data_IF_958607652375
#
_entry.id   IF_958607652375
#
_cell.length_a   1.000
_cell.length_b   1.000
_cell.length_c   1.000
_cell.angle_alpha   90.00
_cell.angle_beta   90.00
_cell.angle_gamma   90.00
#
_symmetry.space_group_name_H-M   'P 1'
#
loop_
_entity.id
_entity.type
_entity.pdbx_description
1 polymer ?
#
# COMPACT_ATOMS: atom_id res chain seq x y z
N UNK A 1 12.31 -21.39 17.29
CA UNK A 1 14.17 -21.26 17.62
C UNK A 1 14.59 -21.35 16.59
N UNK A 2 14.53 -22.79 15.43
CA UNK A 2 15.04 -22.76 14.22
C UNK A 2 14.50 -21.80 12.77
N UNK A 3 13.57 -21.43 12.91
CA UNK A 3 13.18 -20.74 11.85
C UNK A 3 13.62 -19.10 12.15
N UNK A 4 13.98 -18.61 13.07
CA UNK A 4 14.44 -17.00 13.26
C UNK A 4 15.83 -17.29 12.72
N UNK A 5 16.85 -18.36 13.22
CA UNK A 5 18.29 -18.57 12.74
C UNK A 5 17.93 -18.79 11.22
N UNK A 6 17.15 -19.23 10.95
CA UNK A 6 17.60 -19.40 9.35
C UNK A 6 17.35 -18.00 8.79
N UNK A 7 16.21 -17.24 9.18
CA UNK A 7 16.06 -16.01 8.86
C UNK A 7 17.34 -15.08 8.16
N UNK A 8 17.50 -15.33 9.99
CA UNK A 8 19.19 -14.27 10.47
C UNK A 8 20.45 -14.60 9.33
N UNK A 9 20.67 -15.89 8.90
CA UNK A 9 21.14 -16.56 8.16
C UNK A 9 21.18 -16.31 6.55
N UNK A 10 19.53 -16.03 6.27
CA UNK A 10 19.44 -15.64 4.98
C UNK A 10 19.75 -14.12 4.56
N UNK A 11 19.50 -13.41 5.91
CA UNK A 11 20.12 -12.27 6.00
C UNK A 11 21.40 -11.20 6.03
N UNK A 12 22.03 -12.30 6.89
CA UNK A 12 23.82 -12.72 6.62
C UNK A 12 24.28 -12.61 4.92
N UNK A 13 23.60 -13.30 3.79
CA UNK A 13 24.08 -13.51 2.70
C UNK A 13 24.08 -12.03 1.95
N UNK A 14 25.30 -11.74 2.07
CA UNK A 14 25.43 -10.08 0.91
C UNK A 14 24.51 -10.23 -0.59
N UNK A 15 25.08 -11.47 -0.78
CA UNK A 15 24.05 -11.98 -2.10
C UNK A 15 22.61 -11.28 -2.39
N UNK A 16 21.76 -11.61 -1.62
CA UNK A 16 20.60 -11.47 -1.22
C UNK A 16 20.38 -10.58 -1.30
N UNK A 17 20.75 -9.51 -0.30
CA UNK A 17 21.03 -8.09 -0.26
C UNK A 17 20.76 -7.72 -1.71
N UNK A 18 22.14 -7.70 -2.51
CA UNK A 18 22.66 -7.31 -3.48
C UNK A 18 21.29 -7.52 -4.75
N UNK A 19 20.99 -9.03 -4.55
CA UNK A 19 19.93 -8.91 -5.49
C UNK A 19 18.54 -8.57 -5.58
N UNK A 20 18.06 -8.04 -4.12
CA UNK A 20 16.92 -7.87 -3.90
C UNK A 20 17.05 -5.90 -4.34
N UNK A 21 18.43 -5.48 -3.98
CA UNK A 21 18.44 -3.95 -4.22
C UNK A 21 18.46 -3.66 -6.12
N UNK A 22 19.17 -4.82 -6.62
CA UNK A 22 19.10 -4.70 -7.69
C UNK A 22 18.26 -5.20 -8.80
N UNK A 23 17.34 -5.56 -8.65
CA UNK A 23 15.72 -6.25 -8.95
C UNK A 23 14.93 -5.00 -8.40
N UNK A 24 14.90 -4.71 -7.40
CA UNK A 24 14.22 -3.03 -7.10
C UNK A 24 14.63 -1.91 -8.00
N UNK A 25 15.86 -1.65 -8.02
CA UNK A 25 16.22 -0.72 -8.98
C UNK A 25 15.61 -0.90 -10.54
N UNK A 26 15.54 -2.36 -11.13
CA UNK A 26 15.45 -2.92 -12.02
C UNK A 26 13.82 -2.58 -12.27
N UNK A 27 12.99 -2.83 -11.37
CA UNK A 27 11.86 -2.56 -11.41
C UNK A 27 11.43 -1.24 -11.39
N UNK A 28 12.20 -0.05 -10.92
CA UNK A 28 11.72 0.88 -10.90
C UNK A 28 11.98 1.81 -11.92
N UNK A 29 13.37 1.21 -12.42
CA UNK A 29 13.79 1.98 -14.29
C UNK A 29 12.94 0.88 -15.06
N UNK A 30 12.42 0.18 -14.93
CA UNK A 30 11.04 -0.57 -16.57
C UNK A 30 10.16 -0.15 -16.05
N UNK A 31 9.48 0.02 -14.68
CA UNK A 31 8.35 0.96 -14.16
C UNK A 31 8.35 2.91 -14.74
N UNK A 32 9.56 3.39 -14.32
CA UNK A 32 9.45 4.74 -15.48
C UNK A 32 9.60 4.20 -17.00
N UNK A 33 10.39 3.31 -17.35
CA UNK A 33 10.48 3.70 -18.70
C UNK A 33 8.86 3.16 -19.14
N UNK A 34 8.44 2.16 -18.45
CA UNK A 34 6.71 2.35 -18.66
C UNK A 34 5.97 3.71 -19.27
N UNK A 35 6.13 4.08 -18.15
CA UNK A 35 5.14 5.00 -17.54
C UNK A 35 5.44 6.42 -18.99
N UNK A 36 6.91 6.78 -19.07
CA UNK A 36 7.66 7.78 -19.57
C UNK A 36 6.70 7.31 -21.34
N UNK A 37 7.25 5.90 -21.18
CA UNK A 37 6.63 5.75 -23.20
C UNK A 37 5.21 5.94 -23.08
N UNK A 38 4.14 5.49 -22.10
CA UNK A 38 2.77 5.72 -22.21
C UNK A 38 2.74 7.53 -22.08
N UNK A 39 3.33 8.18 -21.55
CA UNK A 39 3.19 9.98 -21.23
C UNK A 39 3.48 10.55 -22.70
N UNK A 40 4.57 9.64 -23.25
CA UNK A 40 4.85 9.97 -24.64
C UNK A 40 4.08 9.86 -25.89
N UNK A 41 3.42 8.94 -25.70
CA UNK A 41 2.45 8.26 -26.69
C UNK A 41 1.26 8.94 -26.81
N UNK A 42 0.58 9.13 -24.99
CA UNK A 42 -0.57 9.73 -25.29
C UNK A 42 -0.17 11.20 -25.82
N UNK A 43 0.88 11.73 -25.41
CA UNK A 43 1.49 13.27 -25.77
C UNK A 43 1.22 14.06 -24.54
N UNK A 44 2.77 14.68 -24.40
CA UNK A 44 2.72 15.16 -22.91
C UNK A 44 1.92 16.22 -22.76
N UNK A 45 1.51 17.20 -23.94
CA UNK A 45 0.77 18.28 -23.76
C UNK A 45 -0.78 17.64 -23.55
N UNK A 46 -1.26 16.70 -23.91
CA UNK A 46 -2.84 16.07 -23.10
C UNK A 46 -2.80 15.77 -21.79
N UNK A 47 -1.23 14.99 -21.72
CA UNK A 47 -1.21 14.97 -19.98
C UNK A 47 -1.31 16.01 -19.43
N UNK A 48 -0.54 16.87 -19.40
CA UNK A 48 -0.65 18.22 -19.11
C UNK A 48 -2.22 19.17 -19.08
N UNK A 49 -2.86 19.41 -20.42
CA UNK A 49 -4.28 19.73 -20.05
C UNK A 49 -5.28 18.57 -19.19
N UNK A 50 -4.83 17.58 -19.32
CA UNK A 50 -5.58 16.81 -18.05
C UNK A 50 -5.26 16.99 -17.12
N UNK A 51 -4.20 17.65 -16.30
CA UNK A 51 -3.83 17.82 -15.46
C UNK A 51 -4.36 19.39 -14.74
N UNK A 52 -4.50 20.03 -16.27
CA UNK A 52 -4.86 21.62 -15.57
C UNK A 52 -6.28 21.35 -15.90
N UNK A 53 -7.27 21.00 -16.36
CA UNK A 53 -8.73 20.04 -16.08
C UNK A 53 -8.98 20.12 -14.80
N UNK A 54 -8.62 19.00 -14.25
CA UNK A 54 -8.60 18.86 -12.86
C UNK A 54 -8.76 20.35 -11.75
N UNK A 55 -7.61 20.87 -12.47
CA UNK A 55 -7.05 22.09 -11.59
C UNK A 55 -6.88 22.21 -10.26
N UNK A 56 -7.91 23.10 -9.71
CA UNK A 56 -7.52 22.89 -7.87
C UNK A 56 -7.57 21.90 -7.45
N UNK A 57 -8.21 21.10 -8.00
CA UNK A 57 -8.52 19.81 -7.16
C UNK A 57 -7.65 18.55 -7.35
N UNK A 58 -6.82 18.63 -7.86
CA UNK A 58 -5.14 17.83 -8.43
C UNK A 58 -4.51 17.91 -6.90
N UNK A 59 -4.36 19.15 -6.10
CA UNK A 59 -3.64 18.89 -5.06
C UNK A 59 -4.26 18.43 -3.71
N UNK A 60 -5.87 18.51 -3.70
CA UNK A 60 -6.77 17.70 -3.00
C UNK A 60 -6.85 16.87 -3.16
N UNK A 61 -6.24 15.72 -4.42
CA UNK A 61 -6.71 14.70 -4.60
C UNK A 61 -4.77 13.97 -3.91
N UNK A 62 -3.96 14.67 -4.18
CA UNK A 62 -2.54 14.80 -3.35
C UNK A 62 -2.74 14.25 -2.06
N UNK A 63 -2.94 15.37 -1.43
CA UNK A 63 -3.52 15.16 -0.33
C UNK A 63 -4.16 14.51 0.52
N UNK A 64 -5.12 14.15 -0.07
CA UNK A 64 -6.12 12.38 0.38
C UNK A 64 -5.36 11.46 0.24
N UNK A 65 -4.61 10.96 -0.85
CA UNK A 65 -4.19 9.97 -1.12
C UNK A 65 -3.10 10.02 -0.14
N UNK A 66 -2.08 11.35 0.31
CA UNK A 66 -0.94 11.76 1.55
C UNK A 66 -1.64 11.56 3.19
N UNK A 67 -2.51 11.85 2.71
CA UNK A 67 -3.64 11.79 4.01
C UNK A 67 -4.02 10.16 4.18
N UNK A 68 -4.22 9.60 3.15
CA UNK A 68 -4.58 7.68 3.61
C UNK A 68 -3.27 7.11 4.05
N UNK A 69 -1.97 7.64 3.92
CA UNK A 69 -0.75 7.29 4.24
C UNK A 69 -0.82 7.18 5.67
N UNK A 70 -0.47 8.60 6.14
CA UNK A 70 -0.66 8.67 7.04
C UNK A 70 -2.00 8.66 8.11
N UNK A 71 -2.69 8.26 7.85
CA UNK A 71 -3.82 7.37 8.71
C UNK A 71 -3.34 6.03 9.22
N UNK A 72 -2.99 5.36 7.75
CA UNK A 72 -2.17 3.91 7.82
C UNK A 72 -1.24 4.27 8.97
N UNK A 73 -0.07 5.09 8.91
CA UNK A 73 0.75 4.76 9.72
C UNK A 73 0.81 5.62 10.96
N UNK A 74 -0.29 6.13 11.38
CA UNK A 74 -0.87 6.59 12.77
C UNK A 74 -1.38 4.99 13.06
N UNK A 75 -2.21 4.46 12.76
CA UNK A 75 -2.84 3.17 13.18
C UNK A 75 -1.83 2.09 13.38
N UNK A 76 -0.91 2.08 12.75
CA UNK A 76 0.56 1.01 12.97
C UNK A 76 0.54 1.36 14.13
N UNK A 77 1.46 2.63 14.51
CA UNK A 77 2.16 3.00 15.68
C UNK A 77 1.43 2.45 16.82
N UNK A 78 -0.28 2.67 16.33
CA UNK A 78 -0.93 2.11 17.69
C UNK A 78 -1.36 0.94 18.46
N UNK A 79 -0.85 -0.01 17.18
CA UNK A 79 -0.63 -1.69 17.09
C UNK A 79 0.68 -1.91 17.84
N UNK A 80 1.10 -0.87 17.98
CA UNK A 80 2.91 -1.68 18.52
C UNK A 80 2.29 -1.58 20.80
N UNK A 81 2.93 -2.71 20.84
CA UNK A 81 2.95 -2.96 22.32
C UNK A 81 3.37 -2.48 22.89
N UNK A 82 3.73 -1.60 24.65
CA UNK A 82 4.50 -1.52 25.17
C UNK A 82 5.84 -3.15 25.02
N UNK A 83 7.08 -2.43 25.72
CA UNK A 83 7.66 -1.33 26.22
C UNK A 83 8.08 -0.06 24.90
N UNK A 84 7.69 -1.32 23.65
CA UNK A 84 7.99 -0.64 21.82
C UNK A 84 7.31 0.60 21.70
N UNK A 85 8.15 1.31 21.20
CA UNK A 85 7.56 2.77 20.67
C UNK A 85 8.34 2.68 19.25
N UNK A 86 6.89 3.05 18.44
CA UNK A 86 6.94 3.30 16.87
C UNK A 86 7.11 4.77 16.49
N UNK A 87 8.32 6.07 16.11
CA UNK A 87 7.98 7.01 15.97
C UNK A 87 7.26 7.41 14.55
N UNK A 88 5.99 8.36 14.56
CA UNK A 88 5.00 8.21 13.56
C UNK A 88 6.03 8.56 12.38
N UNK A 89 6.71 9.51 11.91
CA UNK A 89 7.61 9.99 11.21
C UNK A 89 8.39 8.35 10.83
N UNK A 90 9.02 7.76 11.36
CA UNK A 90 9.43 6.76 10.83
C UNK A 90 8.46 5.45 10.23
N UNK A 91 7.20 5.47 11.05
CA UNK A 91 5.77 4.61 10.50
C UNK A 91 5.45 4.81 9.01
N UNK A 92 5.36 6.27 8.94
CA UNK A 92 5.15 7.40 7.57
C UNK A 92 5.85 6.74 6.47
N UNK A 93 7.69 6.85 6.47
CA UNK A 93 8.10 6.71 5.51
C UNK A 93 8.44 5.06 5.37
N UNK A 94 8.30 4.74 6.59
CA UNK A 94 8.05 3.23 5.75
C UNK A 94 6.68 2.19 5.40
N UNK A 95 5.42 2.63 5.71
CA UNK A 95 4.11 3.18 5.07
C UNK A 95 4.81 3.19 3.93
N UNK A 96 5.27 4.40 3.48
CA UNK A 96 5.18 4.79 2.24
C UNK A 96 6.76 4.05 1.22
N UNK A 97 7.27 3.97 1.85
CA UNK A 97 8.46 2.88 0.81
C UNK A 97 7.97 1.63 0.52
N UNK A 98 7.58 1.19 1.80
CA UNK A 98 7.32 -0.43 1.30
C UNK A 98 6.06 -0.55 0.55
N UNK A 99 4.99 0.35 0.73
CA UNK A 99 3.99 0.13 -0.33
C UNK A 99 4.41 0.88 -1.77
N UNK A 100 5.44 1.23 -1.93
CA UNK A 100 6.40 1.37 -3.23
C UNK A 100 6.63 0.70 -3.43
N UNK A 101 7.56 -0.33 -2.77
CA UNK A 101 8.35 -1.70 -3.09
C UNK A 101 6.92 -2.63 -3.53
N UNK A 102 5.50 -3.06 -2.99
CA UNK A 102 4.90 -3.60 -3.25
C UNK A 102 3.94 -3.34 -4.28
N UNK A 103 3.72 -2.01 -5.08
CA UNK A 103 3.39 -1.74 -5.86
C UNK A 103 4.00 -2.02 -7.03
N UNK A 104 5.67 -1.91 -7.02
CA UNK A 104 6.83 -2.10 -8.33
C UNK A 104 7.25 -4.02 -8.30
N UNK A 105 6.66 -4.72 -7.63
CA UNK A 105 7.08 -5.98 -7.38
C UNK A 105 5.97 -6.80 -7.97
N UNK A 106 6.00 -8.44 -8.26
CA UNK A 106 4.97 -9.06 -8.75
C UNK A 106 4.41 -9.57 -7.54
N UNK A 107 4.96 -9.59 -6.30
CA UNK A 107 4.48 -10.28 -5.14
C UNK A 107 3.65 -9.39 -4.43
N UNK A 108 3.94 -7.87 -4.58
CA UNK A 108 2.88 -6.81 -4.09
C UNK A 108 3.33 -6.83 -2.32
N UNK A 109 2.42 -7.17 -1.98
CA UNK A 109 1.99 -7.45 -0.31
C UNK A 109 3.04 -8.16 0.44
N UNK A 110 3.45 -9.42 -0.67
CA UNK A 110 4.27 -10.43 0.14
C UNK A 110 5.48 -10.00 0.31
N UNK A 111 6.30 -8.57 -0.32
CA UNK A 111 7.08 -8.07 -0.32
C UNK A 111 7.29 -6.49 0.20
N UNK A 112 6.13 -6.11 0.58
CA UNK A 112 5.86 -4.90 0.58
C UNK A 112 5.79 -4.94 2.26
N UNK A 113 5.12 -6.03 2.95
CA UNK A 113 5.09 -5.90 4.12
C UNK A 113 6.13 -5.99 5.36
N UNK A 114 7.02 -7.23 4.73
CA UNK A 114 8.23 -7.37 5.06
C UNK A 114 9.39 -6.24 5.20
N UNK A 115 9.19 -5.30 3.41
CA UNK A 115 9.91 -4.07 3.52
C UNK A 115 10.04 -2.86 5.20
N UNK A 116 8.31 -2.66 4.83
CA UNK A 116 8.31 -2.05 6.11
C UNK A 116 8.81 -2.05 7.57
N UNK A 117 9.06 -3.38 8.06
CA UNK A 117 9.08 -3.66 9.05
C UNK A 117 10.87 -3.75 9.27
N UNK A 118 11.44 -4.04 8.25
CA UNK A 118 13.25 -4.23 7.52
C UNK A 118 13.12 -2.46 8.17
N UNK A 119 12.59 -1.50 7.50
CA UNK A 119 12.77 -0.29 7.71
C UNK A 119 12.57 0.63 9.23
N UNK A 120 12.26 -0.43 10.05
CA UNK A 120 11.77 0.56 11.42
C UNK A 120 12.59 -0.24 12.37
N UNK A 121 13.43 -1.24 11.88
CA UNK A 121 14.51 -2.69 12.42
C UNK A 121 15.06 -1.48 13.49
N UNK A 122 15.30 0.03 13.40
CA UNK A 122 16.13 0.65 14.40
C UNK A 122 15.68 1.03 15.50
N UNK A 123 14.09 0.60 15.58
CA UNK A 123 12.65 1.29 16.44
C UNK A 123 12.03 0.05 17.44
N UNK A 124 11.86 -0.49 16.29
CA UNK A 124 10.85 -1.86 16.79
C UNK A 124 11.94 -3.51 16.40
N UNK A 125 11.40 -3.98 16.67
CA UNK A 125 12.39 -5.84 16.55
C UNK A 125 11.41 -6.15 15.37
N UNK A 126 11.56 -6.78 14.42
CA UNK A 126 11.08 -7.27 13.06
C UNK A 126 9.72 -8.31 13.91
N UNK A 127 9.64 -9.05 14.53
CA UNK A 127 8.29 -9.44 15.05
C UNK A 127 7.91 -8.90 15.82
N UNK A 128 7.88 -8.10 16.70
CA UNK A 128 6.59 -7.22 17.20
C UNK A 128 6.00 -5.97 15.79
N UNK A 129 7.09 -5.70 15.18
CA UNK A 129 6.56 -4.88 13.93
C UNK A 129 6.05 -5.60 12.83
N UNK A 130 5.66 -6.86 12.76
CA UNK A 130 5.17 -7.48 11.61
C UNK A 130 3.39 -8.20 12.58
N UNK A 131 3.95 -8.23 13.81
CA UNK A 131 2.28 -8.37 14.18
C UNK A 131 1.34 -7.07 14.21
N UNK A 132 2.27 -6.61 14.71
CA UNK A 132 1.21 -4.94 14.46
C UNK A 132 1.04 -4.35 13.20
N UNK A 133 1.91 -4.48 12.05
CA UNK A 133 1.51 -4.63 11.04
C UNK A 133 -0.09 -5.97 10.41
N UNK A 134 0.11 -6.60 11.20
CA UNK A 134 -1.07 -7.55 10.50
C UNK A 134 -2.32 -7.21 11.28
N UNK A 135 -2.11 -6.74 12.70
CA UNK A 135 -3.08 -6.05 13.19
C UNK A 135 -3.92 -4.79 12.13
N UNK A 136 -2.82 -3.61 11.75
CA UNK A 136 -3.28 -2.63 11.09
C UNK A 136 -4.10 -3.38 9.77
N UNK A 137 -3.34 -4.22 9.14
CA UNK A 137 -4.07 -4.72 7.98
C UNK A 137 -4.85 -5.39 7.59
N UNK A 138 -5.69 -6.10 8.94
CA UNK A 138 -7.16 -6.75 9.58
C UNK A 138 -7.95 -5.67 9.40
N UNK A 139 -8.03 -4.71 10.74
CA UNK A 139 -8.90 -3.24 10.70
C UNK A 139 -8.48 -2.64 9.34
N UNK A 140 -7.47 -2.68 8.62
CA UNK A 140 -7.72 -1.55 6.95
C UNK A 140 -8.70 -2.64 6.22
N UNK A 141 -8.55 -3.66 5.61
CA UNK A 141 -9.47 -4.52 5.07
C UNK A 141 -10.44 -4.46 5.71
N UNK A 142 -10.88 -4.76 6.62
CA UNK A 142 -12.15 -4.54 7.22
C UNK A 142 -12.77 -3.37 7.30
N UNK A 143 -12.09 -2.43 7.60
CA UNK A 143 -12.95 -1.02 7.20
C UNK A 143 -13.25 -0.59 5.50
N UNK A 144 -11.57 -1.12 4.72
CA UNK A 144 -12.53 -1.44 3.46
C UNK A 144 -13.37 -2.09 2.83
N UNK A 145 -13.80 -3.41 3.25
CA UNK A 145 -14.95 -3.77 3.16
C UNK A 145 -16.31 -3.15 3.39
N UNK A 146 -15.99 -2.80 4.90
CA UNK A 146 -17.35 -1.94 5.49
C UNK A 146 -17.59 -0.87 4.09
N UNK A 147 -16.92 0.26 4.16
CA UNK A 147 -16.81 1.17 2.83
C UNK A 147 -17.22 0.41 1.48
N UNK A 148 -16.72 -0.47 0.83
CA UNK A 148 -17.21 -0.80 -0.27
C UNK A 148 -18.91 -1.51 -0.04
N UNK A 149 -18.75 -1.99 0.94
CA UNK A 149 -20.60 -2.81 1.66
C UNK A 149 -21.58 -1.48 1.63
N UNK A 150 -21.54 -0.38 2.48
CA UNK A 150 -21.77 0.74 2.29
C UNK A 150 -22.02 1.52 1.09
N UNK A 151 -20.81 1.68 0.58
CA UNK A 151 -21.20 2.12 -0.80
C UNK A 151 -22.02 1.75 -2.12
N UNK A 152 -21.58 0.15 -1.89
CA UNK A 152 -22.92 -0.55 -3.09
C UNK A 152 -24.38 -0.16 -2.45
N UNK A 153 -24.30 -0.66 -1.08
CA UNK A 153 -25.85 -0.31 -0.63
C UNK A 153 -26.70 0.70 -1.06
N UNK A 154 -25.73 1.50 -0.88
CA UNK A 154 -26.24 3.53 -0.78
C UNK A 154 -26.62 3.40 -2.42
N UNK A 155 -25.44 2.64 -3.66
CA UNK A 155 -25.91 2.99 -4.75
C UNK A 155 -27.32 1.96 -5.30
N UNK A 156 -27.41 1.28 -4.74
CA UNK A 156 -28.73 0.70 -5.16
C UNK A 156 -30.02 1.36 -4.45
N UNK A 157 -29.49 2.04 -3.56
CA UNK A 157 -31.11 2.57 -3.18
C UNK A 157 -30.89 4.25 -3.90
N UNK A 158 -29.93 4.15 -4.52
CA UNK A 158 -30.12 6.02 -5.30
C UNK A 158 -30.69 6.30 -6.12
N UNK A 159 -30.01 4.65 -6.50
CA UNK A 159 -30.21 4.85 -8.50
C UNK A 159 -30.98 3.93 -8.91
N UNK A 160 -32.21 3.52 -9.84
CA UNK A 160 -32.68 2.87 -10.38
C UNK A 160 -31.78 2.21 -11.60
N UNK A 161 -30.76 0.47 -10.68
CA UNK A 161 -29.83 0.01 -11.24
C UNK A 161 -30.95 -0.90 -12.57
N UNK A 162 -30.60 -1.39 -14.09
CA UNK A 162 -30.51 -2.26 -14.63
C UNK A 162 -30.07 -3.35 -14.00
N UNK A 163 -31.70 -4.31 -14.45
CA UNK A 163 -31.43 -5.77 -13.34
C UNK A 163 -29.71 -6.67 -13.39
N UNK A 164 -29.03 -6.40 -14.65
CA UNK A 164 -27.68 -7.05 -14.46
C UNK A 164 -27.02 -6.36 -13.40
N UNK A 165 -26.71 -5.22 -13.07
CA UNK A 165 -26.16 -4.60 -12.43
C UNK A 165 -26.42 -4.85 -10.56
N UNK A 166 -27.79 -4.80 -10.58
CA UNK A 166 -28.45 -5.10 -9.31
C UNK A 166 -28.39 -6.51 -8.72
N UNK A 167 -28.65 -7.43 -9.37
CA UNK A 167 -27.86 -8.63 -9.15
C UNK A 167 -26.74 -8.98 -8.93
N UNK A 168 -25.46 -7.89 -9.85
CA UNK A 168 -23.90 -8.46 -9.33
C UNK A 168 -23.23 -7.21 -8.23
N UNK A 169 -24.14 -6.39 -7.89
CA UNK A 169 -24.27 -5.56 -6.85
C UNK A 169 -24.11 -5.94 -5.29
N UNK A 170 -26.11 -6.90 -5.23
CA UNK A 170 -26.56 -8.19 -4.28
C UNK A 170 -25.60 -9.20 -3.98
N UNK A 171 -24.98 -9.85 -4.93
CA UNK A 171 -23.83 -10.85 -4.92
C UNK A 171 -22.84 -9.92 -4.23
N UNK A 172 -22.33 -9.48 -4.44
CA UNK A 172 -20.57 -8.49 -4.45
C UNK A 172 -21.08 -8.24 -2.96
N UNK A 173 -22.38 -7.58 -2.43
CA UNK A 173 -22.65 -7.83 -0.84
C UNK A 173 -22.39 -8.59 0.04
N UNK A 174 -23.36 -10.04 -0.23
CA UNK A 174 -23.21 -10.82 0.03
C UNK A 174 -21.87 -11.83 0.54
N UNK A 175 -20.68 -11.28 -0.43
CA UNK A 175 -19.65 -12.22 -0.32
C UNK A 175 -18.69 -11.21 0.35
N UNK A 176 -18.92 -10.50 0.83
CA UNK A 176 -18.14 -9.94 2.19
C UNK A 176 -18.34 -9.79 3.18
#
# INVERSE_FOLDING_TARGET
MPLVEAFDRIEASSDLGAFVTVSGVLSVVAGLAVFATFVWQIGPGEVWSGVRNVGWMFPVIIALGGLRFFVRAWAWTLCVDDPHRLPLGSAFNAVLAGDAVGNVTPLGPLVGEPAKSALVRQHLPIQPALTALAIENIFYTLSTAAMIAAGTIALLFAFDLNPALREFSELAVAGI
#
